data_IF_315272810313
#
_entry.id   IF_315272810313
#
_cell.length_a   1.000
_cell.length_b   1.000
_cell.length_c   1.000
_cell.angle_alpha   90.00
_cell.angle_beta   90.00
_cell.angle_gamma   90.00
#
_symmetry.space_group_name_H-M   'P 1'
#
loop_
_entity.id
_entity.type
_entity.pdbx_description
1 polymer ?
2 non-polymer ?
3 non-polymer ?
4 water ?
#
# COMPACT_ATOMS: atom_id res chain seq x y z
N UNK A 1 -8.47 13.21 30.24
CA UNK A 1 -8.60 13.37 28.76
C UNK A 1 -8.50 14.82 28.20
N UNK A 2 -8.18 15.82 29.03
CA UNK A 2 -7.93 17.19 28.55
C UNK A 2 -6.73 17.21 27.59
N UNK A 3 -6.79 18.08 26.58
CA UNK A 3 -5.65 18.36 25.72
C UNK A 3 -5.40 19.86 25.66
N UNK A 4 -4.15 20.26 25.36
CA UNK A 4 -3.89 21.69 25.16
C UNK A 4 -4.62 22.25 23.95
N UNK A 5 -4.77 23.57 23.91
CA UNK A 5 -5.30 24.26 22.75
C UNK A 5 -4.23 24.31 21.65
N UNK A 6 -4.65 24.61 20.43
CA UNK A 6 -3.71 24.88 19.33
C UNK A 6 -2.84 26.08 19.69
N UNK A 7 -1.59 26.07 19.26
CA UNK A 7 -0.80 27.30 19.25
C UNK A 7 -0.13 27.52 17.91
N UNK A 8 0.21 28.78 17.64
CA UNK A 8 0.78 29.20 16.37
C UNK A 8 2.01 30.02 16.68
N UNK A 9 3.15 29.63 16.11
CA UNK A 9 4.42 30.28 16.42
C UNK A 9 5.20 30.54 15.13
N UNK A 10 5.88 31.68 15.05
CA UNK A 10 6.63 32.04 13.83
C UNK A 10 7.90 31.20 13.72
N UNK A 11 8.17 30.66 12.53
CA UNK A 11 9.44 29.96 12.22
C UNK A 11 10.43 30.97 11.62
N UNK A 12 9.97 31.65 10.58
CA UNK A 12 10.71 32.75 9.96
C UNK A 12 9.70 33.64 9.23
N UNK A 13 10.19 34.68 8.55
CA UNK A 13 9.32 35.57 7.79
C UNK A 13 8.34 34.73 6.94
N UNK A 14 7.05 35.03 7.10
CA UNK A 14 5.99 34.42 6.29
C UNK A 14 5.67 32.96 6.59
N UNK A 15 6.29 32.36 7.60
CA UNK A 15 6.11 30.93 7.89
C UNK A 15 5.79 30.72 9.35
N UNK A 16 4.65 30.09 9.61
CA UNK A 16 4.18 29.83 10.96
C UNK A 16 3.96 28.35 11.19
N UNK A 17 4.39 27.88 12.35
CA UNK A 17 4.20 26.49 12.76
C UNK A 17 2.98 26.41 13.64
N UNK A 18 2.04 25.53 13.31
CA UNK A 18 0.92 25.25 14.18
C UNK A 18 1.12 23.90 14.87
N UNK A 19 0.90 23.88 16.17
CA UNK A 19 1.05 22.69 17.00
C UNK A 19 -0.28 22.39 17.64
N UNK A 20 -0.75 21.16 17.46
CA UNK A 20 -1.95 20.67 18.11
C UNK A 20 -1.71 19.28 18.61
N UNK A 21 -2.68 18.77 19.38
CA UNK A 21 -2.52 17.51 20.08
C UNK A 21 -3.70 16.57 20.00
N UNK A 22 -3.43 15.28 20.21
CA UNK A 22 -4.48 14.29 20.48
C UNK A 22 -3.97 13.26 21.46
N UNK A 23 -4.88 12.67 22.22
CA UNK A 23 -4.53 11.51 23.05
C UNK A 23 -4.77 10.27 22.22
N UNK A 24 -3.69 9.50 21.97
CA UNK A 24 -3.71 8.32 21.10
C UNK A 24 -3.45 7.08 21.97
N UNK A 25 -4.26 6.04 21.80
CA UNK A 25 -4.07 4.80 22.55
C UNK A 25 -2.66 4.27 22.40
N UNK A 26 -2.01 3.99 23.53
CA UNK A 26 -0.64 3.46 23.54
C UNK A 26 0.48 4.48 23.50
N UNK A 27 0.16 5.74 23.20
CA UNK A 27 1.14 6.82 23.10
C UNK A 27 0.83 7.99 24.06
N UNK A 28 -0.38 8.06 24.62
CA UNK A 28 -0.81 9.23 25.40
C UNK A 28 -0.93 10.49 24.55
N UNK A 29 -0.63 11.64 25.15
CA UNK A 29 -0.73 12.93 24.46
C UNK A 29 0.37 13.06 23.40
N UNK A 30 -0.02 13.31 22.15
CA UNK A 30 0.92 13.43 21.04
C UNK A 30 0.78 14.82 20.41
N UNK A 31 1.91 15.52 20.29
CA UNK A 31 1.96 16.80 19.59
C UNK A 31 2.14 16.56 18.07
N UNK A 32 1.58 17.43 17.28
CA UNK A 32 1.57 17.29 15.82
C UNK A 32 1.77 18.66 15.18
N UNK A 33 2.59 18.72 14.11
CA UNK A 33 2.99 19.96 13.45
C UNK A 33 2.39 20.13 12.07
N UNK A 34 1.99 21.36 11.76
CA UNK A 34 1.70 21.77 10.40
C UNK A 34 2.14 23.21 10.22
N UNK A 35 1.88 23.78 9.05
CA UNK A 35 2.31 25.15 8.75
C UNK A 35 1.18 26.01 8.26
N UNK A 36 1.34 27.32 8.46
CA UNK A 36 0.64 28.31 7.64
C UNK A 36 1.73 29.04 6.85
N UNK A 37 1.58 29.06 5.53
CA UNK A 37 2.51 29.72 4.61
C UNK A 37 1.82 30.99 4.13
N UNK A 38 2.51 32.13 4.28
CA UNK A 38 2.01 33.42 3.86
C UNK A 38 2.81 33.92 2.65
N UNK A 39 2.12 34.55 1.70
CA UNK A 39 2.77 35.20 0.57
C UNK A 39 1.83 36.25 0.01
N UNK A 40 2.26 37.52 -0.01
CA UNK A 40 1.51 38.60 -0.64
C UNK A 40 0.04 38.63 -0.21
N UNK A 41 -0.22 38.62 1.09
CA UNK A 41 -1.59 38.68 1.61
C UNK A 41 -2.41 37.39 1.57
N UNK A 42 -1.86 36.32 0.97
CA UNK A 42 -2.52 35.01 0.89
C UNK A 42 -1.93 34.07 1.94
N UNK A 43 -2.74 33.10 2.40
CA UNK A 43 -2.32 32.05 3.34
C UNK A 43 -2.69 30.68 2.78
N UNK A 44 -1.85 29.70 3.08
CA UNK A 44 -2.12 28.32 2.72
C UNK A 44 -1.72 27.43 3.90
N UNK A 45 -2.56 26.45 4.20
CA UNK A 45 -2.34 25.55 5.32
C UNK A 45 -1.65 24.27 4.83
N UNK A 46 -0.55 23.87 5.48
CA UNK A 46 0.10 22.59 5.22
C UNK A 46 -0.20 21.68 6.42
N UNK A 47 -1.08 20.71 6.17
CA UNK A 47 -1.66 19.80 7.17
C UNK A 47 -2.60 20.47 8.17
N UNK A 48 -3.73 19.83 8.42
CA UNK A 48 -4.70 20.37 9.35
C UNK A 48 -4.28 20.08 10.78
N UNK A 49 -4.80 20.86 11.72
CA UNK A 49 -4.75 20.44 13.11
C UNK A 49 -5.48 19.13 13.32
N UNK A 50 -5.31 18.55 14.50
CA UNK A 50 -5.78 17.21 14.80
C UNK A 50 -7.20 17.17 15.33
N UNK A 51 -7.94 18.29 15.24
CA UNK A 51 -9.36 18.32 15.64
C UNK A 51 -10.10 19.47 14.95
N UNK A 52 -11.42 19.37 14.93
CA UNK A 52 -12.27 20.46 14.45
C UNK A 52 -12.11 21.76 15.20
N UNK A 53 -12.09 21.66 16.52
CA UNK A 53 -11.89 22.81 17.40
C UNK A 53 -10.64 23.57 16.99
N UNK A 54 -9.54 22.84 16.83
CA UNK A 54 -8.26 23.48 16.50
C UNK A 54 -8.19 23.99 15.05
N UNK A 55 -8.84 23.28 14.13
CA UNK A 55 -8.95 23.74 12.75
C UNK A 55 -9.71 25.07 12.71
N UNK A 56 -10.81 25.17 13.45
CA UNK A 56 -11.54 26.44 13.55
C UNK A 56 -10.68 27.58 14.13
N UNK A 57 -9.95 27.29 15.20
CA UNK A 57 -9.05 28.29 15.80
C UNK A 57 -8.02 28.82 14.81
N UNK A 58 -7.38 27.90 14.09
CA UNK A 58 -6.39 28.23 13.08
C UNK A 58 -6.98 29.11 11.97
N UNK A 59 -8.12 28.71 11.44
CA UNK A 59 -8.79 29.47 10.37
C UNK A 59 -9.20 30.88 10.85
N UNK A 60 -9.71 30.96 12.08
CA UNK A 60 -10.06 32.24 12.68
C UNK A 60 -8.84 33.16 12.81
N UNK A 61 -7.69 32.59 13.19
CA UNK A 61 -6.46 33.36 13.31
C UNK A 61 -6.03 33.94 11.95
N UNK A 62 -6.11 33.10 10.91
CA UNK A 62 -5.73 33.51 9.55
C UNK A 62 -6.60 34.70 9.09
N UNK A 63 -7.91 34.56 9.28
CA UNK A 63 -8.89 35.61 8.89
C UNK A 63 -8.78 36.87 9.74
N UNK A 64 -8.60 36.71 11.05
CA UNK A 64 -8.39 37.84 11.97
C UNK A 64 -7.25 38.75 11.52
N UNK A 65 -6.17 38.12 11.04
CA UNK A 65 -4.97 38.82 10.56
C UNK A 65 -5.02 39.29 9.10
N UNK A 66 -6.19 39.19 8.47
CA UNK A 66 -6.44 39.81 7.18
C UNK A 66 -5.96 39.03 5.97
N UNK A 67 -5.60 37.76 6.17
CA UNK A 67 -5.07 36.95 5.07
C UNK A 67 -6.19 36.25 4.33
N UNK A 68 -6.00 36.11 3.02
CA UNK A 68 -6.90 35.35 2.17
C UNK A 68 -6.51 33.87 2.17
N UNK A 69 -7.39 33.01 2.65
CA UNK A 69 -7.06 31.59 2.82
C UNK A 69 -7.34 30.85 1.52
N UNK A 70 -6.27 30.46 0.83
CA UNK A 70 -6.39 29.78 -0.45
C UNK A 70 -6.66 28.27 -0.33
N UNK A 71 -6.47 27.70 0.86
CA UNK A 71 -6.79 26.30 1.09
C UNK A 71 -5.78 25.57 1.95
N UNK A 72 -5.91 24.24 1.98
CA UNK A 72 -5.03 23.35 2.73
C UNK A 72 -4.54 22.21 1.86
N UNK A 73 -3.37 21.67 2.19
CA UNK A 73 -2.91 20.40 1.61
C UNK A 73 -2.54 19.47 2.75
N UNK A 74 -2.85 18.17 2.60
CA UNK A 74 -2.49 17.15 3.58
C UNK A 74 -1.40 16.24 3.00
N UNK A 75 -0.44 15.87 3.83
CA UNK A 75 0.79 15.19 3.38
C UNK A 75 0.78 13.66 3.52
N UNK A 76 -0.19 13.12 4.25
CA UNK A 76 -0.62 11.71 4.09
C UNK A 76 -2.00 11.56 4.71
N UNK A 77 -2.58 10.37 4.66
CA UNK A 77 -4.02 10.23 4.96
C UNK A 77 -4.41 10.20 6.44
N UNK A 78 -3.46 9.95 7.34
CA UNK A 78 -3.81 9.76 8.75
C UNK A 78 -4.41 11.01 9.38
N UNK A 79 -5.13 10.80 10.48
CA UNK A 79 -5.94 11.85 11.11
C UNK A 79 -5.16 13.07 11.59
N UNK A 80 -3.90 12.87 12.00
CA UNK A 80 -3.07 14.03 12.41
C UNK A 80 -2.76 14.99 11.24
N UNK A 81 -2.97 14.55 10.00
CA UNK A 81 -2.80 15.41 8.81
C UNK A 81 -4.11 15.92 8.18
N UNK A 82 -5.19 15.19 8.39
CA UNK A 82 -6.44 15.32 7.65
C UNK A 82 -7.70 15.54 8.52
N UNK A 83 -7.57 15.55 9.85
CA UNK A 83 -8.74 15.66 10.75
C UNK A 83 -9.68 16.82 10.39
N UNK A 84 -9.12 17.94 9.98
CA UNK A 84 -9.91 19.15 9.66
C UNK A 84 -10.44 19.28 8.24
N UNK A 85 -10.20 18.29 7.38
CA UNK A 85 -10.66 18.38 5.99
C UNK A 85 -12.18 18.56 5.88
N UNK A 86 -12.94 17.77 6.63
CA UNK A 86 -14.41 17.89 6.60
C UNK A 86 -14.86 19.30 7.01
N UNK A 87 -14.30 19.80 8.11
CA UNK A 87 -14.60 21.16 8.59
C UNK A 87 -14.30 22.19 7.52
N UNK A 88 -13.14 22.08 6.88
CA UNK A 88 -12.74 23.00 5.81
C UNK A 88 -13.71 22.91 4.62
N UNK A 89 -14.01 21.67 4.20
CA UNK A 89 -14.98 21.45 3.11
C UNK A 89 -16.33 22.12 3.41
N UNK A 90 -16.83 21.91 4.62
CA UNK A 90 -18.14 22.47 5.04
C UNK A 90 -18.16 24.01 5.10
N UNK A 91 -17.00 24.61 5.34
CA UNK A 91 -16.86 26.07 5.36
C UNK A 91 -16.42 26.65 3.99
N UNK A 92 -16.44 25.81 2.94
CA UNK A 92 -16.10 26.21 1.55
C UNK A 92 -14.63 26.62 1.34
N UNK A 93 -13.73 26.08 2.17
CA UNK A 93 -12.29 26.31 2.06
C UNK A 93 -11.69 25.13 1.28
N UNK A 94 -11.01 25.43 0.17
CA UNK A 94 -10.46 24.38 -0.71
C UNK A 94 -9.48 23.46 0.01
N UNK A 95 -9.66 22.16 -0.14
CA UNK A 95 -8.76 21.17 0.43
C UNK A 95 -8.14 20.36 -0.69
N UNK A 96 -6.88 20.00 -0.50
CA UNK A 96 -6.07 19.30 -1.50
C UNK A 96 -5.39 18.09 -0.86
N UNK A 97 -5.28 17.02 -1.64
CA UNK A 97 -4.49 15.87 -1.29
C UNK A 97 -4.14 15.13 -2.58
N UNK A 98 -3.16 14.24 -2.51
CA UNK A 98 -2.78 13.46 -3.69
C UNK A 98 -3.83 12.39 -4.00
N UNK A 99 -3.75 11.86 -5.22
CA UNK A 99 -4.55 10.72 -5.66
C UNK A 99 -4.49 9.56 -4.65
N UNK A 100 -3.28 9.20 -4.25
CA UNK A 100 -3.08 8.08 -3.32
C UNK A 100 -3.69 8.36 -1.95
N UNK A 101 -3.43 9.56 -1.42
CA UNK A 101 -4.02 9.98 -0.15
C UNK A 101 -5.55 9.99 -0.17
N UNK A 102 -6.14 10.60 -1.19
CA UNK A 102 -7.61 10.60 -1.34
C UNK A 102 -8.21 9.20 -1.48
N UNK A 103 -7.53 8.31 -2.20
CA UNK A 103 -7.94 6.89 -2.29
C UNK A 103 -7.96 6.22 -0.92
N UNK A 104 -6.91 6.44 -0.14
CA UNK A 104 -6.81 5.89 1.20
C UNK A 104 -7.84 6.48 2.17
N UNK A 105 -8.14 7.77 2.05
CA UNK A 105 -9.21 8.37 2.85
C UNK A 105 -10.55 7.67 2.56
N UNK A 106 -10.89 7.56 1.28
CA UNK A 106 -12.16 6.91 0.89
C UNK A 106 -12.26 5.45 1.36
N UNK A 107 -11.18 4.69 1.14
CA UNK A 107 -11.09 3.28 1.57
C UNK A 107 -11.35 3.12 3.07
N UNK A 108 -10.91 4.10 3.87
CA UNK A 108 -11.10 4.10 5.32
C UNK A 108 -12.31 4.95 5.81
N UNK A 109 -13.24 5.21 4.90
CA UNK A 109 -14.50 5.94 5.17
C UNK A 109 -14.29 7.31 5.80
N UNK A 110 -13.30 8.03 5.25
CA UNK A 110 -13.01 9.40 5.67
C UNK A 110 -13.40 10.36 4.56
N UNK A 111 -13.69 11.58 4.97
CA UNK A 111 -13.98 12.66 4.05
C UNK A 111 -12.73 12.96 3.20
N UNK A 112 -12.84 12.90 1.86
CA UNK A 112 -11.67 13.17 1.03
C UNK A 112 -11.48 14.66 0.81
N UNK A 113 -10.29 15.05 0.37
CA UNK A 113 -10.04 16.43 -0.03
C UNK A 113 -10.88 16.73 -1.28
N UNK A 114 -11.28 17.99 -1.45
CA UNK A 114 -12.12 18.37 -2.59
C UNK A 114 -11.38 18.26 -3.92
N UNK A 115 -10.08 18.57 -3.89
CA UNK A 115 -9.24 18.54 -5.08
C UNK A 115 -8.12 17.53 -4.95
N UNK A 116 -7.76 16.91 -6.07
CA UNK A 116 -6.74 15.87 -6.11
C UNK A 116 -5.50 16.38 -6.86
N UNK A 117 -4.33 16.16 -6.26
CA UNK A 117 -3.03 16.44 -6.90
C UNK A 117 -2.52 15.18 -7.59
N UNK A 118 -2.27 15.26 -8.89
CA UNK A 118 -1.87 14.10 -9.68
C UNK A 118 -0.36 14.06 -9.89
N UNK A 119 0.15 12.85 -10.16
CA UNK A 119 1.55 12.65 -10.51
C UNK A 119 2.46 12.68 -9.29
N UNK A 120 3.75 12.41 -9.51
CA UNK A 120 4.73 12.43 -8.41
C UNK A 120 5.10 13.83 -7.92
N UNK A 121 4.84 14.85 -8.74
CA UNK A 121 5.16 16.23 -8.39
C UNK A 121 4.00 17.14 -8.75
N UNK A 122 3.73 18.10 -7.89
CA UNK A 122 2.67 19.07 -8.08
C UNK A 122 3.12 20.42 -7.55
N UNK A 123 2.47 21.45 -8.06
CA UNK A 123 2.74 22.83 -7.71
C UNK A 123 1.44 23.49 -7.25
N UNK A 124 1.50 24.21 -6.13
CA UNK A 124 0.35 24.96 -5.60
C UNK A 124 0.71 26.43 -5.50
N UNK A 125 -0.31 27.28 -5.58
CA UNK A 125 -0.15 28.73 -5.41
C UNK A 125 0.98 29.29 -6.30
N UNK A 126 0.89 29.02 -7.60
CA UNK A 126 1.79 29.60 -8.62
C UNK A 126 3.27 29.41 -8.29
N UNK A 127 3.64 28.19 -7.92
CA UNK A 127 5.04 27.85 -7.64
C UNK A 127 5.53 28.05 -6.21
N UNK A 128 4.71 28.66 -5.35
CA UNK A 128 5.10 28.94 -3.96
C UNK A 128 5.28 27.64 -3.16
N UNK A 129 4.44 26.66 -3.45
CA UNK A 129 4.40 25.41 -2.71
C UNK A 129 4.58 24.28 -3.71
N UNK A 130 5.62 23.48 -3.50
CA UNK A 130 5.87 22.31 -4.33
C UNK A 130 5.62 21.07 -3.50
N UNK A 131 4.92 20.10 -4.10
CA UNK A 131 4.60 18.81 -3.47
C UNK A 131 5.38 17.73 -4.22
N UNK A 132 6.10 16.89 -3.49
CA UNK A 132 6.97 15.87 -4.07
C UNK A 132 6.78 14.55 -3.35
N UNK A 133 6.68 13.47 -4.13
CA UNK A 133 6.62 12.12 -3.60
C UNK A 133 8.03 11.52 -3.64
N UNK A 134 8.65 11.27 -2.46
CA UNK A 134 9.99 10.71 -2.39
C UNK A 134 10.04 9.19 -2.49
N UNK A 135 8.89 8.53 -2.38
CA UNK A 135 8.80 7.09 -2.29
C UNK A 135 8.15 6.71 -0.97
N UNK A 136 7.85 5.42 -0.81
CA UNK A 136 7.27 4.90 0.41
C UNK A 136 8.16 5.14 1.63
N UNK A 137 7.53 5.35 2.78
CA UNK A 137 8.24 5.52 4.05
C UNK A 137 7.33 5.23 5.21
N UNK A 138 6.92 6.31 5.90
CA UNK A 138 5.93 6.22 6.95
C UNK A 138 4.65 5.54 6.45
N UNK A 139 4.20 5.94 5.27
CA UNK A 139 3.11 5.28 4.55
C UNK A 139 3.45 5.26 3.07
N UNK A 140 2.64 4.55 2.30
CA UNK A 140 2.81 4.52 0.85
C UNK A 140 2.52 5.88 0.20
N UNK A 141 1.64 6.69 0.80
CA UNK A 141 1.20 7.95 0.19
C UNK A 141 1.99 9.20 0.62
N UNK A 142 2.89 9.08 1.58
CA UNK A 142 3.54 10.27 2.15
C UNK A 142 4.24 11.18 1.12
N UNK A 143 4.00 12.48 1.23
CA UNK A 143 4.66 13.47 0.38
C UNK A 143 5.29 14.52 1.25
N UNK A 144 6.27 15.22 0.67
CA UNK A 144 6.94 16.33 1.34
C UNK A 144 6.57 17.61 0.57
N UNK A 145 6.70 18.74 1.27
CA UNK A 145 6.33 20.06 0.75
C UNK A 145 7.56 20.95 0.85
N UNK A 146 7.98 21.45 -0.30
CA UNK A 146 9.14 22.33 -0.43
C UNK A 146 8.65 23.73 -0.67
N UNK A 147 9.26 24.66 0.05
CA UNK A 147 8.93 26.07 -0.03
C UNK A 147 10.18 26.78 -0.59
N UNK A 148 10.27 26.88 -1.92
CA UNK A 148 11.51 27.40 -2.54
C UNK A 148 11.91 28.81 -2.09
N UNK A 149 10.93 29.65 -1.80
CA UNK A 149 11.18 31.03 -1.35
C UNK A 149 11.79 31.08 0.04
N UNK A 150 11.39 30.13 0.90
CA UNK A 150 11.83 30.08 2.30
C UNK A 150 12.97 29.08 2.56
N UNK A 151 13.24 28.21 1.60
CA UNK A 151 14.24 27.14 1.77
C UNK A 151 13.88 26.21 2.94
N UNK A 152 12.57 25.97 3.08
CA UNK A 152 12.04 25.08 4.10
C UNK A 152 11.51 23.84 3.39
N UNK A 153 11.90 22.67 3.90
CA UNK A 153 11.26 21.42 3.55
C UNK A 153 10.39 20.98 4.71
N UNK A 154 9.09 20.93 4.46
CA UNK A 154 8.15 20.33 5.40
C UNK A 154 8.10 18.83 5.12
N UNK A 155 8.67 18.04 6.02
CA UNK A 155 8.79 16.60 5.82
C UNK A 155 7.54 15.81 6.18
N UNK A 156 6.69 16.37 7.04
CA UNK A 156 5.59 15.62 7.61
C UNK A 156 6.13 14.40 8.35
N UNK A 157 5.31 13.36 8.44
CA UNK A 157 5.65 12.21 9.26
C UNK A 157 6.64 11.27 8.56
N UNK A 158 6.94 11.56 7.30
CA UNK A 158 8.08 10.97 6.59
C UNK A 158 9.45 11.29 7.24
N UNK A 159 9.53 12.42 7.96
CA UNK A 159 10.74 12.86 8.63
C UNK A 159 10.54 12.84 10.15
N UNK A 160 11.48 12.21 10.84
CA UNK A 160 11.51 12.13 12.30
C UNK A 160 12.39 13.22 12.89
N UNK A 161 12.03 13.64 14.11
CA UNK A 161 12.84 14.59 14.87
C UNK A 161 14.17 13.94 15.31
N UNK A 162 15.16 14.77 15.64
CA UNK A 162 16.49 14.26 16.03
C UNK A 162 16.48 13.48 17.35
N UNK A 163 15.55 13.82 18.23
CA UNK A 163 15.45 13.09 19.50
C UNK A 163 14.64 11.78 19.36
N UNK A 164 14.14 11.46 18.17
CA UNK A 164 13.38 10.21 17.98
C UNK A 164 14.30 9.01 18.10
N UNK A 165 13.84 8.03 18.88
CA UNK A 165 14.56 6.76 19.07
C UNK A 165 14.17 5.73 18.01
N UNK A 166 13.08 5.99 17.29
CA UNK A 166 12.53 5.04 16.33
C UNK A 166 11.69 5.78 15.31
N UNK A 167 11.02 5.01 14.47
CA UNK A 167 10.26 5.55 13.35
C UNK A 167 8.81 5.94 13.68
N UNK A 168 8.37 5.64 14.90
CA UNK A 168 7.00 5.93 15.33
C UNK A 168 6.07 4.79 14.96
N UNK A 169 4.81 5.11 14.63
CA UNK A 169 3.86 4.07 14.21
C UNK A 169 4.28 3.49 12.86
N UNK A 170 4.66 2.21 12.84
CA UNK A 170 5.18 1.54 11.62
C UNK A 170 4.22 0.49 11.03
N UNK A 171 2.98 0.46 11.49
CA UNK A 171 2.01 -0.53 11.02
C UNK A 171 1.72 -0.48 9.52
N UNK A 172 1.96 0.68 8.89
CA UNK A 172 1.74 0.86 7.47
C UNK A 172 3.02 1.30 6.72
N UNK A 173 4.18 1.16 7.38
CA UNK A 173 5.43 1.68 6.85
C UNK A 173 6.10 0.72 5.86
N UNK A 174 6.92 1.31 4.99
CA UNK A 174 7.74 0.59 4.04
C UNK A 174 9.19 0.83 4.45
N UNK A 175 9.63 0.06 5.44
CA UNK A 175 10.88 0.33 6.15
C UNK A 175 12.11 0.18 5.25
N UNK A 176 12.16 -0.86 4.41
CA UNK A 176 13.29 -1.00 3.48
C UNK A 176 13.37 0.14 2.47
N UNK A 177 12.22 0.51 1.90
CA UNK A 177 12.14 1.61 0.96
C UNK A 177 12.45 2.98 1.61
N UNK A 178 12.14 3.13 2.89
CA UNK A 178 12.21 4.46 3.55
C UNK A 178 13.61 5.05 3.47
N UNK A 179 14.64 4.24 3.66
CA UNK A 179 16.01 4.76 3.60
C UNK A 179 16.31 5.31 2.19
N UNK A 180 15.87 4.59 1.16
CA UNK A 180 16.05 5.03 -0.23
C UNK A 180 15.24 6.29 -0.54
N UNK A 181 13.98 6.30 -0.09
CA UNK A 181 13.14 7.48 -0.22
C UNK A 181 13.76 8.69 0.46
N UNK A 182 14.31 8.48 1.66
CA UNK A 182 14.97 9.56 2.38
C UNK A 182 16.18 10.09 1.60
N UNK A 183 16.97 9.18 1.02
CA UNK A 183 18.07 9.59 0.14
C UNK A 183 17.57 10.37 -1.09
N UNK A 184 16.44 9.98 -1.65
CA UNK A 184 15.84 10.75 -2.76
C UNK A 184 15.57 12.18 -2.35
N UNK A 185 15.00 12.38 -1.15
CA UNK A 185 14.72 13.70 -0.63
C UNK A 185 16.00 14.46 -0.33
N UNK A 186 17.00 13.77 0.24
CA UNK A 186 18.32 14.40 0.51
C UNK A 186 18.97 14.91 -0.78
N UNK A 187 18.96 14.08 -1.82
CA UNK A 187 19.55 14.46 -3.11
C UNK A 187 18.82 15.62 -3.80
N UNK A 188 17.50 15.65 -3.68
CA UNK A 188 16.67 16.68 -4.34
C UNK A 188 16.72 18.05 -3.62
N UNK A 189 16.78 18.02 -2.28
CA UNK A 189 16.63 19.24 -1.47
C UNK A 189 17.91 19.63 -0.73
N UNK A 190 19.03 19.62 -1.44
CA UNK A 190 20.32 20.10 -0.90
C UNK A 190 20.29 21.56 -0.41
N UNK A 191 19.43 22.39 -1.01
CA UNK A 191 19.22 23.78 -0.57
C UNK A 191 18.50 23.97 0.77
N UNK A 192 17.88 22.90 1.31
CA UNK A 192 17.03 23.06 2.49
C UNK A 192 17.83 23.57 3.68
N UNK A 193 17.37 24.69 4.25
CA UNK A 193 17.97 25.26 5.45
C UNK A 193 17.24 24.82 6.72
N UNK A 194 15.94 24.56 6.59
CA UNK A 194 15.10 24.15 7.70
C UNK A 194 14.29 22.96 7.23
N UNK A 195 14.25 21.93 8.07
CA UNK A 195 13.38 20.79 7.86
C UNK A 195 12.44 20.66 9.05
N UNK A 196 11.16 20.51 8.74
CA UNK A 196 10.10 20.42 9.73
C UNK A 196 9.52 18.99 9.75
N UNK A 197 9.63 18.28 10.89
CA UNK A 197 9.01 16.96 11.02
C UNK A 197 7.52 17.08 11.35
N UNK A 198 6.77 15.99 11.12
CA UNK A 198 5.37 15.91 11.50
C UNK A 198 5.17 15.99 13.00
N UNK A 199 6.16 15.52 13.76
CA UNK A 199 6.09 15.50 15.22
C UNK A 199 7.45 15.88 15.79
N UNK A 200 7.46 16.78 16.77
CA UNK A 200 8.70 17.16 17.43
C UNK A 200 9.39 18.42 16.92
N UNK A 201 10.64 18.57 17.32
CA UNK A 201 11.37 19.80 17.17
C UNK A 201 11.88 20.01 15.74
N UNK A 202 11.81 21.25 15.24
CA UNK A 202 12.34 21.53 13.89
C UNK A 202 13.87 21.55 13.92
N UNK A 203 14.47 21.40 12.75
CA UNK A 203 15.93 21.46 12.65
C UNK A 203 16.34 21.72 11.21
N UNK A 204 17.51 21.19 10.86
CA UNK A 204 18.05 21.37 9.51
C UNK A 204 18.00 20.02 8.78
N UNK A 205 18.78 19.90 7.69
CA UNK A 205 18.77 18.69 6.88
C UNK A 205 19.20 17.44 7.67
N UNK A 206 19.88 17.63 8.81
CA UNK A 206 20.19 16.53 9.75
C UNK A 206 19.00 15.62 10.06
N UNK A 207 17.79 16.19 10.13
CA UNK A 207 16.60 15.36 10.38
C UNK A 207 16.42 14.28 9.32
N UNK A 208 16.68 14.60 8.07
CA UNK A 208 16.59 13.59 6.99
C UNK A 208 17.68 12.53 7.10
N UNK A 209 18.89 12.94 7.48
CA UNK A 209 20.00 11.98 7.68
C UNK A 209 19.71 11.02 8.85
N UNK A 210 19.17 11.56 9.93
CA UNK A 210 18.76 10.74 11.08
C UNK A 210 17.63 9.77 10.70
N UNK A 211 16.63 10.29 10.00
CA UNK A 211 15.49 9.46 9.55
C UNK A 211 16.01 8.30 8.67
N UNK A 212 16.86 8.62 7.71
CA UNK A 212 17.51 7.61 6.87
C UNK A 212 18.18 6.51 7.71
N UNK A 213 19.00 6.92 8.68
CA UNK A 213 19.68 5.95 9.56
C UNK A 213 18.70 5.10 10.38
N UNK A 214 17.67 5.73 10.95
CA UNK A 214 16.64 4.98 11.69
C UNK A 214 16.01 3.90 10.81
N UNK A 215 15.71 4.24 9.55
CA UNK A 215 15.13 3.28 8.62
C UNK A 215 16.10 2.13 8.33
N UNK A 216 17.38 2.46 8.20
CA UNK A 216 18.42 1.43 7.96
C UNK A 216 18.54 0.43 9.10
N UNK A 217 18.43 0.89 10.35
CA UNK A 217 18.56 -0.03 11.49
C UNK A 217 17.23 -0.72 11.83
N UNK A 218 16.10 -0.16 11.41
CA UNK A 218 14.82 -0.82 11.57
C UNK A 218 14.67 -2.03 10.64
N UNK A 219 15.36 -2.01 9.49
CA UNK A 219 15.31 -3.10 8.50
C UNK A 219 15.78 -4.46 9.04
N UNK B 1 -18.18 -35.07 -0.20
CA UNK B 1 -17.61 -36.42 0.11
C UNK B 1 -16.06 -36.39 0.05
N UNK B 2 -15.41 -37.52 -0.28
CA UNK B 2 -13.96 -37.66 -0.20
C UNK B 2 -13.22 -36.78 -1.21
N UNK B 3 -12.07 -36.25 -0.80
CA UNK B 3 -11.15 -35.53 -1.71
C UNK B 3 -9.73 -36.08 -1.50
N UNK B 4 -8.87 -35.93 -2.53
CA UNK B 4 -7.47 -36.32 -2.34
C UNK B 4 -6.73 -35.44 -1.33
N UNK B 5 -5.58 -35.93 -0.88
CA UNK B 5 -4.72 -35.16 0.01
C UNK B 5 -3.96 -34.13 -0.81
N UNK B 6 -3.48 -33.09 -0.14
CA UNK B 6 -2.59 -32.12 -0.78
C UNK B 6 -1.31 -32.84 -1.24
N UNK B 7 -0.74 -32.42 -2.37
CA UNK B 7 0.60 -32.84 -2.77
C UNK B 7 1.48 -31.66 -3.13
N UNK B 8 2.80 -31.88 -3.01
CA UNK B 8 3.84 -30.86 -3.24
C UNK B 8 4.87 -31.46 -4.18
N UNK B 9 5.14 -30.76 -5.27
CA UNK B 9 6.00 -31.27 -6.33
C UNK B 9 6.95 -30.14 -6.78
N UNK B 10 8.22 -30.46 -7.00
CA UNK B 10 9.20 -29.48 -7.48
C UNK B 10 8.89 -29.09 -8.93
N UNK B 11 8.89 -27.79 -9.21
CA UNK B 11 8.75 -27.25 -10.56
C UNK B 11 10.13 -27.05 -11.16
N UNK B 12 10.95 -26.32 -10.42
CA UNK B 12 12.38 -26.28 -10.64
C UNK B 12 13.02 -25.88 -9.31
N UNK B 13 14.33 -25.67 -9.29
CA UNK B 13 15.02 -25.51 -8.00
C UNK B 13 14.41 -24.33 -7.22
N UNK B 14 14.14 -24.57 -5.94
CA UNK B 14 13.56 -23.60 -5.02
C UNK B 14 12.12 -23.15 -5.31
N UNK B 15 11.41 -23.85 -6.22
CA UNK B 15 10.01 -23.56 -6.54
C UNK B 15 9.21 -24.86 -6.50
N UNK B 16 8.26 -24.92 -5.57
CA UNK B 16 7.36 -26.05 -5.42
C UNK B 16 5.92 -25.69 -5.73
N UNK B 17 5.23 -26.59 -6.43
CA UNK B 17 3.81 -26.47 -6.73
C UNK B 17 3.04 -27.29 -5.72
N UNK B 18 2.11 -26.66 -5.00
CA UNK B 18 1.16 -27.41 -4.17
C UNK B 18 -0.18 -27.50 -4.88
N UNK B 19 -0.74 -28.71 -4.88
CA UNK B 19 -2.01 -29.01 -5.53
C UNK B 19 -2.96 -29.55 -4.47
N UNK B 20 -4.13 -28.93 -4.36
CA UNK B 20 -5.16 -29.34 -3.40
C UNK B 20 -6.50 -29.27 -4.06
N UNK B 21 -7.51 -29.82 -3.39
CA UNK B 21 -8.81 -30.00 -3.99
C UNK B 21 -9.97 -29.54 -3.12
N UNK B 22 -11.10 -29.24 -3.76
CA UNK B 22 -12.40 -29.14 -3.10
C UNK B 22 -13.51 -29.58 -4.07
N UNK B 23 -14.66 -29.95 -3.52
CA UNK B 23 -15.83 -30.26 -4.33
C UNK B 23 -16.76 -29.04 -4.37
N UNK B 24 -17.04 -28.55 -5.58
CA UNK B 24 -17.86 -27.34 -5.78
C UNK B 24 -19.12 -27.67 -6.57
N UNK B 25 -20.26 -27.10 -6.17
CA UNK B 25 -21.54 -27.28 -6.86
C UNK B 25 -21.46 -26.93 -8.34
N UNK B 26 -21.75 -27.91 -9.20
CA UNK B 26 -21.76 -27.69 -10.65
C UNK B 26 -20.41 -27.82 -11.36
N UNK B 27 -19.31 -27.92 -10.60
CA UNK B 27 -17.99 -28.26 -11.14
C UNK B 27 -17.47 -29.63 -10.64
N UNK B 28 -18.02 -30.14 -9.54
CA UNK B 28 -17.49 -31.37 -8.92
C UNK B 28 -16.13 -31.14 -8.27
N UNK B 29 -15.26 -32.13 -8.33
CA UNK B 29 -13.92 -32.02 -7.74
C UNK B 29 -13.06 -31.06 -8.55
N UNK B 30 -12.50 -30.05 -7.90
CA UNK B 30 -11.68 -29.03 -8.57
C UNK B 30 -10.27 -29.07 -7.98
N UNK B 31 -9.25 -29.20 -8.83
CA UNK B 31 -7.85 -29.10 -8.41
C UNK B 31 -7.43 -27.64 -8.46
N UNK B 32 -6.58 -27.25 -7.52
CA UNK B 32 -6.19 -25.86 -7.32
C UNK B 32 -4.69 -25.78 -7.01
N UNK B 33 -4.02 -24.82 -7.63
CA UNK B 33 -2.57 -24.67 -7.59
C UNK B 33 -2.13 -23.47 -6.77
N UNK B 34 -1.08 -23.68 -5.97
CA UNK B 34 -0.31 -22.58 -5.39
C UNK B 34 1.17 -22.93 -5.39
N UNK B 35 1.98 -22.04 -4.80
CA UNK B 35 3.43 -22.25 -4.76
C UNK B 35 3.99 -22.15 -3.36
N UNK B 36 5.13 -22.82 -3.16
CA UNK B 36 6.07 -22.46 -2.09
C UNK B 36 7.34 -22.01 -2.79
N UNK B 37 7.75 -20.78 -2.50
CA UNK B 37 8.93 -20.16 -3.08
C UNK B 37 10.02 -20.15 -2.03
N UNK B 38 11.18 -20.73 -2.36
CA UNK B 38 12.30 -20.86 -1.43
C UNK B 38 13.43 -19.94 -1.83
N UNK B 39 14.03 -19.29 -0.85
CA UNK B 39 15.27 -18.53 -1.05
C UNK B 39 16.18 -18.67 0.16
N UNK B 40 17.35 -19.26 -0.06
CA UNK B 40 18.29 -19.58 1.03
C UNK B 40 17.54 -20.36 2.12
N UNK B 41 17.43 -19.81 3.33
CA UNK B 41 16.72 -20.54 4.40
C UNK B 41 15.21 -20.32 4.48
N UNK B 42 14.67 -19.46 3.62
CA UNK B 42 13.35 -18.87 3.83
C UNK B 42 12.32 -19.43 2.86
N UNK B 43 11.06 -19.42 3.28
CA UNK B 43 9.95 -19.88 2.44
C UNK B 43 8.80 -18.88 2.44
N UNK B 44 8.13 -18.80 1.30
CA UNK B 44 6.94 -17.95 1.16
C UNK B 44 5.89 -18.68 0.32
N UNK B 45 4.64 -18.63 0.78
CA UNK B 45 3.51 -19.32 0.15
C UNK B 45 2.78 -18.37 -0.80
N UNK B 46 2.51 -18.82 -2.02
CA UNK B 46 1.66 -18.07 -2.95
C UNK B 46 0.37 -18.86 -3.05
N UNK B 47 -0.69 -18.28 -2.46
CA UNK B 47 -2.02 -18.88 -2.35
C UNK B 47 -2.07 -20.06 -1.38
N UNK B 48 -3.08 -20.06 -0.52
CA UNK B 48 -3.24 -21.14 0.46
C UNK B 48 -3.92 -22.30 -0.23
N UNK B 49 -3.74 -23.51 0.33
CA UNK B 49 -4.65 -24.58 -0.03
C UNK B 49 -6.11 -24.26 0.30
N UNK B 50 -6.99 -25.11 -0.21
CA UNK B 50 -8.43 -24.92 -0.19
C UNK B 50 -9.09 -25.50 1.07
N UNK B 51 -8.32 -25.84 2.10
CA UNK B 51 -8.85 -26.28 3.41
C UNK B 51 -7.80 -26.15 4.51
N UNK B 52 -8.22 -26.23 5.77
CA UNK B 52 -7.27 -26.19 6.90
C UNK B 52 -6.40 -27.44 6.98
N UNK B 53 -7.01 -28.59 6.73
CA UNK B 53 -6.30 -29.88 6.68
C UNK B 53 -5.09 -29.77 5.74
N UNK B 54 -5.31 -29.24 4.55
CA UNK B 54 -4.25 -29.15 3.55
C UNK B 54 -3.23 -28.03 3.83
N UNK B 55 -3.70 -26.91 4.37
CA UNK B 55 -2.82 -25.84 4.80
C UNK B 55 -1.88 -26.35 5.91
N UNK B 56 -2.43 -27.10 6.86
CA UNK B 56 -1.63 -27.72 7.91
C UNK B 56 -0.56 -28.67 7.33
N UNK B 57 -0.97 -29.56 6.43
CA UNK B 57 -0.02 -30.46 5.75
C UNK B 57 1.11 -29.71 5.05
N UNK B 58 0.75 -28.63 4.35
CA UNK B 58 1.72 -27.79 3.64
C UNK B 58 2.73 -27.15 4.60
N UNK B 59 2.22 -26.50 5.64
CA UNK B 59 3.06 -25.83 6.62
C UNK B 59 3.93 -26.82 7.43
N UNK B 60 3.37 -28.01 7.72
CA UNK B 60 4.12 -29.10 8.35
C UNK B 60 5.34 -29.50 7.52
N UNK B 61 5.16 -29.58 6.20
CA UNK B 61 6.24 -29.89 5.27
C UNK B 61 7.33 -28.81 5.27
N UNK B 62 6.88 -27.54 5.27
CA UNK B 62 7.78 -26.38 5.32
C UNK B 62 8.61 -26.40 6.60
N UNK B 63 7.94 -26.62 7.72
CA UNK B 63 8.61 -26.64 9.01
C UNK B 63 9.50 -27.85 9.24
N UNK B 64 9.07 -29.04 8.81
CA UNK B 64 9.92 -30.24 8.88
C UNK B 64 11.20 -30.03 8.08
N UNK B 65 11.08 -29.34 6.94
CA UNK B 65 12.25 -28.96 6.14
C UNK B 65 13.20 -27.93 6.79
N UNK B 66 12.75 -27.23 7.83
CA UNK B 66 13.57 -26.23 8.51
C UNK B 66 13.61 -24.89 7.82
N UNK B 67 12.68 -24.66 6.88
CA UNK B 67 12.58 -23.37 6.23
C UNK B 67 11.97 -22.37 7.21
N UNK B 68 12.42 -21.13 7.15
CA UNK B 68 11.77 -20.05 7.88
C UNK B 68 10.60 -19.53 7.03
N UNK B 69 9.38 -19.72 7.54
CA UNK B 69 8.17 -19.33 6.79
C UNK B 69 7.87 -17.85 7.01
N UNK B 70 8.17 -17.04 5.99
CA UNK B 70 8.00 -15.59 6.05
C UNK B 70 6.57 -15.11 5.81
N UNK B 71 5.69 -16.00 5.32
CA UNK B 71 4.28 -15.69 5.17
C UNK B 71 3.63 -16.23 3.91
N UNK B 72 2.43 -15.73 3.64
CA UNK B 72 1.67 -16.09 2.43
C UNK B 72 1.07 -14.85 1.77
N UNK B 73 0.84 -14.96 0.47
CA UNK B 73 0.09 -13.94 -0.28
C UNK B 73 -1.03 -14.63 -1.04
N UNK B 74 -2.18 -13.97 -1.15
CA UNK B 74 -3.33 -14.50 -1.87
C UNK B 74 -3.59 -13.64 -3.10
N UNK B 75 -3.90 -14.27 -4.23
CA UNK B 75 -3.96 -13.57 -5.54
C UNK B 75 -5.36 -13.08 -5.97
N UNK B 76 -6.41 -13.57 -5.32
CA UNK B 76 -7.72 -12.87 -5.28
C UNK B 76 -8.50 -13.40 -4.07
N UNK B 77 -9.68 -12.87 -3.82
CA UNK B 77 -10.36 -13.08 -2.54
C UNK B 77 -11.07 -14.44 -2.33
N UNK B 78 -11.41 -15.16 -3.39
CA UNK B 78 -12.18 -16.42 -3.26
C UNK B 78 -11.43 -17.51 -2.49
N UNK B 79 -12.19 -18.50 -2.03
CA UNK B 79 -11.70 -19.48 -1.04
C UNK B 79 -10.56 -20.38 -1.50
N UNK B 80 -10.49 -20.71 -2.78
CA UNK B 80 -9.36 -21.50 -3.30
C UNK B 80 -8.00 -20.77 -3.20
N UNK B 81 -8.03 -19.46 -2.98
CA UNK B 81 -6.83 -18.66 -2.74
C UNK B 81 -6.62 -18.29 -1.25
N UNK B 82 -7.71 -18.19 -0.49
CA UNK B 82 -7.70 -17.59 0.86
C UNK B 82 -8.21 -18.47 2.00
N UNK B 83 -8.58 -19.72 1.72
CA UNK B 83 -9.19 -20.59 2.75
C UNK B 83 -8.36 -20.71 4.02
N UNK B 84 -7.04 -20.81 3.85
CA UNK B 84 -6.13 -21.00 4.97
C UNK B 84 -5.61 -19.77 5.69
N UNK B 85 -6.06 -18.56 5.30
CA UNK B 85 -5.61 -17.31 5.95
C UNK B 85 -5.87 -17.32 7.47
N UNK B 86 -7.05 -17.77 7.89
CA UNK B 86 -7.38 -17.91 9.32
C UNK B 86 -6.42 -18.87 10.03
N UNK B 87 -6.20 -20.03 9.42
CA UNK B 87 -5.24 -21.02 9.94
C UNK B 87 -3.83 -20.42 10.05
N UNK B 88 -3.39 -19.68 9.03
CA UNK B 88 -2.06 -19.06 9.04
C UNK B 88 -1.93 -17.93 10.07
N UNK B 89 -2.94 -17.07 10.14
CA UNK B 89 -2.98 -15.99 11.16
C UNK B 89 -2.91 -16.52 12.59
N UNK B 90 -3.67 -17.58 12.87
CA UNK B 90 -3.67 -18.21 14.21
C UNK B 90 -2.36 -18.93 14.55
N UNK B 91 -1.61 -19.33 13.52
CA UNK B 91 -0.27 -19.92 13.71
C UNK B 91 0.88 -18.89 13.72
N UNK B 92 0.54 -17.59 13.85
CA UNK B 92 1.52 -16.50 13.91
C UNK B 92 2.31 -16.31 12.60
N UNK B 93 1.68 -16.62 11.46
CA UNK B 93 2.33 -16.55 10.14
C UNK B 93 1.73 -15.37 9.35
N UNK B 94 2.59 -14.44 8.93
CA UNK B 94 2.17 -13.22 8.22
C UNK B 94 1.38 -13.52 6.94
N UNK B 95 0.25 -12.86 6.75
CA UNK B 95 -0.58 -13.02 5.55
C UNK B 95 -0.72 -11.70 4.80
N UNK B 96 -0.67 -11.77 3.47
CA UNK B 96 -0.66 -10.59 2.63
C UNK B 96 -1.77 -10.70 1.60
N UNK B 97 -2.38 -9.55 1.32
CA UNK B 97 -3.34 -9.41 0.22
C UNK B 97 -3.37 -7.95 -0.19
N UNK B 98 -3.85 -7.66 -1.39
CA UNK B 98 -3.96 -6.28 -1.84
C UNK B 98 -5.09 -5.56 -1.10
N UNK B 99 -5.09 -4.24 -1.19
CA UNK B 99 -6.19 -3.43 -0.68
C UNK B 99 -7.55 -3.93 -1.18
N UNK B 100 -7.64 -4.15 -2.50
CA UNK B 100 -8.91 -4.58 -3.12
C UNK B 100 -9.35 -5.96 -2.64
N UNK B 101 -8.40 -6.90 -2.54
CA UNK B 101 -8.70 -8.25 -2.07
C UNK B 101 -9.16 -8.26 -0.60
N UNK B 102 -8.45 -7.51 0.25
CA UNK B 102 -8.85 -7.38 1.66
C UNK B 102 -10.21 -6.70 1.83
N UNK B 103 -10.49 -5.70 1.00
CA UNK B 103 -11.81 -5.04 0.94
C UNK B 103 -12.93 -6.07 0.70
N UNK B 104 -12.75 -6.91 -0.32
CA UNK B 104 -13.73 -7.92 -0.70
C UNK B 104 -13.87 -9.04 0.33
N UNK B 105 -12.77 -9.42 0.98
CA UNK B 105 -12.83 -10.38 2.09
C UNK B 105 -13.69 -9.85 3.24
N UNK B 106 -13.48 -8.58 3.61
CA UNK B 106 -14.25 -7.91 4.66
C UNK B 106 -15.73 -7.74 4.30
N UNK B 107 -16.01 -7.35 3.05
CA UNK B 107 -17.39 -7.27 2.54
C UNK B 107 -18.19 -8.56 2.74
N UNK B 108 -17.52 -9.71 2.54
CA UNK B 108 -18.16 -11.03 2.63
C UNK B 108 -17.92 -11.75 3.97
N UNK B 109 -17.51 -11.00 5.00
CA UNK B 109 -17.29 -11.53 6.36
C UNK B 109 -16.35 -12.73 6.40
N UNK B 110 -15.25 -12.62 5.64
CA UNK B 110 -14.17 -13.60 5.65
C UNK B 110 -12.99 -13.01 6.42
N UNK B 111 -12.13 -13.90 6.93
CA UNK B 111 -10.90 -13.49 7.59
C UNK B 111 -10.04 -12.70 6.59
N UNK B 112 -9.69 -11.44 6.91
CA UNK B 112 -8.78 -10.70 6.03
C UNK B 112 -7.32 -11.02 6.32
N UNK B 113 -6.46 -10.74 5.35
CA UNK B 113 -5.01 -10.81 5.55
C UNK B 113 -4.59 -9.74 6.55
N UNK B 114 -3.54 -10.02 7.32
CA UNK B 114 -3.03 -9.09 8.34
C UNK B 114 -2.39 -7.86 7.72
N UNK B 115 -1.63 -8.06 6.64
CA UNK B 115 -0.91 -6.97 5.97
C UNK B 115 -1.52 -6.72 4.59
N UNK B 116 -1.60 -5.45 4.21
CA UNK B 116 -2.25 -5.05 2.96
C UNK B 116 -1.22 -4.45 2.00
N UNK B 117 -1.20 -4.96 0.77
CA UNK B 117 -0.34 -4.44 -0.30
C UNK B 117 -1.07 -3.33 -1.07
N UNK B 118 -0.35 -2.25 -1.34
CA UNK B 118 -0.95 -1.01 -1.86
C UNK B 118 -0.40 -0.74 -3.25
N UNK B 119 -1.19 -0.05 -4.07
CA UNK B 119 -0.80 0.29 -5.44
C UNK B 119 -0.94 -0.86 -6.43
N UNK B 120 -0.57 -0.61 -7.68
CA UNK B 120 -0.63 -1.63 -8.74
C UNK B 120 0.55 -2.60 -8.69
N UNK B 121 1.70 -2.15 -8.16
CA UNK B 121 2.92 -2.96 -8.08
C UNK B 121 3.43 -3.01 -6.65
N UNK B 122 3.88 -4.20 -6.23
CA UNK B 122 4.41 -4.43 -4.89
C UNK B 122 5.50 -5.50 -4.91
N UNK B 123 6.37 -5.44 -3.91
CA UNK B 123 7.50 -6.36 -3.76
C UNK B 123 7.41 -7.08 -2.40
N UNK B 124 7.75 -8.37 -2.39
CA UNK B 124 7.79 -9.18 -1.17
C UNK B 124 9.09 -9.98 -1.10
N UNK B 125 9.48 -10.35 0.12
CA UNK B 125 10.65 -11.21 0.36
C UNK B 125 11.93 -10.64 -0.30
N UNK B 126 12.23 -9.38 0.02
CA UNK B 126 13.42 -8.69 -0.47
C UNK B 126 13.63 -8.85 -2.01
N UNK B 127 12.64 -8.43 -2.78
CA UNK B 127 12.73 -8.45 -4.26
C UNK B 127 12.37 -9.75 -4.97
N UNK B 128 12.29 -10.86 -4.25
CA UNK B 128 12.19 -12.22 -4.84
C UNK B 128 10.79 -12.46 -5.46
N UNK B 129 9.79 -11.79 -4.92
CA UNK B 129 8.41 -11.96 -5.30
C UNK B 129 7.85 -10.57 -5.63
N UNK B 130 7.35 -10.42 -6.85
CA UNK B 130 6.72 -9.17 -7.30
C UNK B 130 5.26 -9.42 -7.57
N UNK B 131 4.40 -8.52 -7.10
CA UNK B 131 2.95 -8.63 -7.24
C UNK B 131 2.47 -7.52 -8.17
N UNK B 132 1.66 -7.88 -9.16
CA UNK B 132 1.23 -6.97 -10.23
C UNK B 132 -0.25 -7.12 -10.52
N UNK B 133 -0.95 -5.98 -10.61
CA UNK B 133 -2.34 -5.94 -11.02
C UNK B 133 -2.40 -5.67 -12.53
N UNK B 134 -2.84 -6.67 -13.33
CA UNK B 134 -2.94 -6.49 -14.79
C UNK B 134 -4.22 -5.80 -15.26
N UNK B 135 -5.19 -5.60 -14.35
CA UNK B 135 -6.52 -5.15 -14.69
C UNK B 135 -7.51 -6.27 -14.39
N UNK B 136 -8.80 -5.95 -14.50
CA UNK B 136 -9.86 -6.92 -14.21
C UNK B 136 -9.86 -8.13 -15.13
N UNK B 137 -10.30 -9.26 -14.60
CA UNK B 137 -10.39 -10.49 -15.38
C UNK B 137 -11.33 -11.47 -14.73
N UNK B 138 -10.78 -12.55 -14.17
CA UNK B 138 -11.54 -13.50 -13.34
C UNK B 138 -12.36 -12.78 -12.27
N UNK B 139 -11.71 -11.85 -11.58
CA UNK B 139 -12.34 -10.92 -10.67
C UNK B 139 -11.70 -9.54 -10.84
N UNK B 140 -12.31 -8.55 -10.20
CA UNK B 140 -11.79 -7.19 -10.23
C UNK B 140 -10.45 -7.02 -9.48
N UNK B 141 -10.22 -7.86 -8.47
CA UNK B 141 -9.02 -7.76 -7.61
C UNK B 141 -7.85 -8.67 -8.02
N UNK B 142 -8.03 -9.51 -9.03
CA UNK B 142 -7.02 -10.53 -9.33
C UNK B 142 -5.63 -9.96 -9.64
N UNK B 143 -4.60 -10.54 -9.01
CA UNK B 143 -3.21 -10.14 -9.27
C UNK B 143 -2.40 -11.35 -9.71
N UNK B 144 -1.29 -11.07 -10.38
CA UNK B 144 -0.31 -12.10 -10.75
C UNK B 144 0.96 -11.92 -9.93
N UNK B 145 1.74 -12.99 -9.82
CA UNK B 145 2.99 -12.99 -9.06
C UNK B 145 4.12 -13.39 -9.98
N UNK B 146 5.13 -12.53 -10.06
CA UNK B 146 6.29 -12.73 -10.93
C UNK B 146 7.49 -13.06 -10.07
N UNK B 147 8.26 -14.07 -10.49
CA UNK B 147 9.44 -14.53 -9.78
C UNK B 147 10.64 -14.26 -10.70
N UNK B 148 11.22 -13.03 -10.62
CA UNK B 148 12.23 -12.60 -11.62
C UNK B 148 13.45 -13.50 -11.76
N UNK B 149 13.92 -14.03 -10.63
CA UNK B 149 15.07 -14.95 -10.63
C UNK B 149 14.78 -16.29 -11.34
N UNK B 150 13.51 -16.73 -11.31
CA UNK B 150 13.10 -17.98 -11.94
C UNK B 150 12.47 -17.81 -13.33
N UNK B 151 12.12 -16.58 -13.71
CA UNK B 151 11.35 -16.30 -14.93
C UNK B 151 10.02 -17.05 -14.93
N UNK B 152 9.41 -17.15 -13.74
CA UNK B 152 8.10 -17.82 -13.58
C UNK B 152 7.02 -16.78 -13.29
N UNK B 153 5.93 -16.82 -14.07
CA UNK B 153 4.76 -16.03 -13.74
C UNK B 153 3.70 -16.96 -13.16
N UNK B 154 3.32 -16.72 -11.92
CA UNK B 154 2.18 -17.40 -11.33
C UNK B 154 0.94 -16.57 -11.62
N UNK B 155 0.08 -17.10 -12.47
CA UNK B 155 -1.07 -16.34 -12.95
C UNK B 155 -2.28 -16.37 -12.04
N UNK B 156 -2.36 -17.38 -11.16
CA UNK B 156 -3.58 -17.65 -10.41
C UNK B 156 -4.75 -17.85 -11.35
N UNK B 157 -5.95 -17.51 -10.89
CA UNK B 157 -7.17 -17.82 -11.64
C UNK B 157 -7.43 -16.84 -12.78
N UNK B 158 -6.61 -15.78 -12.84
CA UNK B 158 -6.50 -14.90 -14.00
C UNK B 158 -6.03 -15.62 -15.27
N UNK B 159 -5.29 -16.72 -15.12
CA UNK B 159 -4.75 -17.46 -16.24
C UNK B 159 -5.32 -18.86 -16.26
N UNK B 160 -5.82 -19.27 -17.43
CA UNK B 160 -6.39 -20.60 -17.65
C UNK B 160 -5.35 -21.54 -18.27
N UNK B 161 -5.51 -22.83 -18.00
CA UNK B 161 -4.70 -23.88 -18.63
C UNK B 161 -4.96 -23.97 -20.13
N UNK B 162 -4.01 -24.52 -20.88
CA UNK B 162 -4.18 -24.67 -22.35
C UNK B 162 -5.35 -25.55 -22.75
N UNK B 163 -5.71 -26.54 -21.93
CA UNK B 163 -6.83 -27.44 -22.23
C UNK B 163 -8.21 -26.86 -21.80
N UNK B 164 -8.24 -25.64 -21.25
CA UNK B 164 -9.48 -25.00 -20.82
C UNK B 164 -10.36 -24.65 -22.01
N UNK B 165 -11.60 -25.09 -21.94
CA UNK B 165 -12.61 -24.81 -22.96
C UNK B 165 -13.28 -23.45 -22.74
N UNK B 166 -13.12 -22.90 -21.53
CA UNK B 166 -13.73 -21.62 -21.17
C UNK B 166 -13.01 -20.99 -19.99
N UNK B 167 -13.62 -19.92 -19.45
CA UNK B 167 -13.00 -19.11 -18.39
C UNK B 167 -13.25 -19.59 -16.95
N UNK B 168 -14.03 -20.67 -16.80
CA UNK B 168 -14.39 -21.18 -15.46
C UNK B 168 -15.56 -20.42 -14.89
N UNK B 169 -15.51 -20.13 -13.58
CA UNK B 169 -16.61 -19.42 -12.92
C UNK B 169 -16.53 -17.94 -13.26
N UNK B 170 -17.53 -17.43 -13.97
CA UNK B 170 -17.50 -16.07 -14.52
C UNK B 170 -18.52 -15.13 -13.86
N UNK B 171 -19.12 -15.55 -12.74
CA UNK B 171 -20.14 -14.74 -12.06
C UNK B 171 -19.68 -13.36 -11.61
N UNK B 172 -18.38 -13.20 -11.39
CA UNK B 172 -17.79 -11.92 -10.99
C UNK B 172 -16.73 -11.43 -11.96
N UNK B 173 -16.69 -12.00 -13.16
CA UNK B 173 -15.65 -11.70 -14.14
C UNK B 173 -15.95 -10.42 -14.91
N UNK B 174 -14.87 -9.78 -15.37
CA UNK B 174 -14.93 -8.62 -16.25
C UNK B 174 -14.42 -9.07 -17.60
N UNK B 175 -15.33 -9.61 -18.42
CA UNK B 175 -14.96 -10.41 -19.57
C UNK B 175 -14.36 -9.55 -20.69
N UNK B 176 -15.00 -8.42 -21.00
CA UNK B 176 -14.42 -7.46 -21.96
C UNK B 176 -13.03 -6.99 -21.53
N UNK B 177 -12.87 -6.63 -20.26
CA UNK B 177 -11.58 -6.15 -19.76
C UNK B 177 -10.51 -7.26 -19.76
N UNK B 178 -10.93 -8.50 -19.56
CA UNK B 178 -9.98 -9.63 -19.36
C UNK B 178 -9.00 -9.75 -20.54
N UNK B 179 -9.48 -9.58 -21.77
CA UNK B 179 -8.60 -9.68 -22.92
C UNK B 179 -7.50 -8.62 -22.89
N UNK B 180 -7.87 -7.39 -22.53
CA UNK B 180 -6.90 -6.29 -22.40
C UNK B 180 -5.93 -6.52 -21.27
N UNK B 181 -6.46 -6.94 -20.11
CA UNK B 181 -5.62 -7.29 -18.96
C UNK B 181 -4.62 -8.38 -19.28
N UNK B 182 -5.08 -9.41 -20.00
CA UNK B 182 -4.19 -10.49 -20.45
C UNK B 182 -3.07 -9.96 -21.37
N UNK B 183 -3.42 -9.04 -22.28
CA UNK B 183 -2.40 -8.40 -23.11
C UNK B 183 -1.42 -7.60 -22.27
N UNK B 184 -1.91 -6.91 -21.24
CA UNK B 184 -1.02 -6.14 -20.35
C UNK B 184 0.04 -7.06 -19.71
N UNK B 185 -0.39 -8.23 -19.27
CA UNK B 185 0.49 -9.24 -18.67
C UNK B 185 1.43 -9.86 -19.69
N UNK B 186 0.89 -10.16 -20.88
CA UNK B 186 1.68 -10.66 -22.00
C UNK B 186 2.82 -9.74 -22.37
N UNK B 187 2.52 -8.45 -22.50
CA UNK B 187 3.53 -7.44 -22.80
C UNK B 187 4.58 -7.33 -21.70
N UNK B 188 4.13 -7.14 -20.46
CA UNK B 188 5.03 -6.98 -19.32
C UNK B 188 5.92 -8.20 -19.06
N UNK B 189 5.34 -9.40 -19.17
CA UNK B 189 6.05 -10.65 -18.86
C UNK B 189 6.33 -11.48 -20.11
N UNK B 190 6.71 -10.81 -21.20
CA UNK B 190 6.93 -11.48 -22.48
C UNK B 190 8.08 -12.50 -22.44
N UNK B 191 8.98 -12.38 -21.47
CA UNK B 191 10.11 -13.30 -21.31
C UNK B 191 9.88 -14.38 -20.24
N UNK B 192 8.64 -14.49 -19.72
CA UNK B 192 8.28 -15.58 -18.82
C UNK B 192 8.57 -16.91 -19.52
N UNK B 193 9.27 -17.79 -18.83
CA UNK B 193 9.56 -19.11 -19.35
C UNK B 193 8.53 -20.12 -18.90
N UNK B 194 7.99 -19.95 -17.69
CA UNK B 194 6.93 -20.82 -17.15
C UNK B 194 5.79 -19.95 -16.68
N UNK B 195 4.57 -20.34 -17.02
CA UNK B 195 3.36 -19.71 -16.51
C UNK B 195 2.52 -20.77 -15.80
N UNK B 196 2.09 -20.45 -14.58
CA UNK B 196 1.36 -21.38 -13.74
C UNK B 196 -0.08 -20.88 -13.58
N UNK B 197 -1.07 -21.67 -14.05
CA UNK B 197 -2.46 -21.28 -13.89
C UNK B 197 -2.95 -21.64 -12.48
N UNK B 198 -4.06 -21.02 -12.07
CA UNK B 198 -4.69 -21.32 -10.78
C UNK B 198 -5.26 -22.73 -10.72
N UNK B 199 -5.65 -23.23 -11.89
CA UNK B 199 -6.14 -24.61 -12.04
C UNK B 199 -5.54 -25.21 -13.29
N UNK B 200 -5.08 -26.46 -13.17
CA UNK B 200 -4.61 -27.22 -14.31
C UNK B 200 -3.11 -27.23 -14.54
N UNK B 201 -2.74 -27.63 -15.75
CA UNK B 201 -1.36 -27.93 -16.09
C UNK B 201 -0.51 -26.67 -16.31
N UNK B 202 0.73 -26.69 -15.84
CA UNK B 202 1.65 -25.57 -16.09
C UNK B 202 2.11 -25.61 -17.55
N UNK B 203 2.50 -24.44 -18.06
CA UNK B 203 3.09 -24.37 -19.40
C UNK B 203 3.94 -23.13 -19.53
N UNK B 204 3.97 -22.58 -20.73
CA UNK B 204 4.79 -21.40 -21.01
C UNK B 204 3.85 -20.22 -21.28
N UNK B 205 4.33 -19.16 -21.92
CA UNK B 205 3.49 -17.97 -22.11
C UNK B 205 2.25 -18.21 -23.01
N UNK B 206 2.23 -19.34 -23.73
CA UNK B 206 1.03 -19.79 -24.45
C UNK B 206 -0.26 -19.76 -23.62
N UNK B 207 -0.17 -20.03 -22.31
CA UNK B 207 -1.35 -19.98 -21.43
C UNK B 207 -2.00 -18.60 -21.40
N UNK B 208 -1.17 -17.56 -21.39
CA UNK B 208 -1.67 -16.19 -21.42
C UNK B 208 -2.35 -15.86 -22.76
N UNK B 209 -1.76 -16.36 -23.85
CA UNK B 209 -2.32 -16.17 -25.19
C UNK B 209 -3.66 -16.88 -25.35
N UNK B 210 -3.74 -18.11 -24.84
CA UNK B 210 -5.01 -18.84 -24.83
C UNK B 210 -6.08 -18.19 -23.95
N UNK B 211 -5.69 -17.77 -22.76
CA UNK B 211 -6.59 -17.04 -21.85
C UNK B 211 -7.15 -15.80 -22.56
N UNK B 212 -6.28 -15.03 -23.20
CA UNK B 212 -6.72 -13.86 -23.93
C UNK B 212 -7.75 -14.18 -25.00
N UNK B 213 -7.47 -15.22 -25.79
CA UNK B 213 -8.40 -15.66 -26.84
C UNK B 213 -9.73 -16.13 -26.27
N UNK B 214 -9.70 -16.85 -25.14
CA UNK B 214 -10.93 -17.27 -24.48
C UNK B 214 -11.75 -16.08 -24.03
N UNK B 215 -11.10 -15.05 -23.51
CA UNK B 215 -11.81 -13.84 -23.11
C UNK B 215 -12.44 -13.15 -24.33
N UNK B 216 -11.73 -13.19 -25.46
CA UNK B 216 -12.21 -12.55 -26.69
C UNK B 216 -13.47 -13.21 -27.22
N UNK B 217 -13.49 -14.54 -27.23
CA UNK B 217 -14.66 -15.26 -27.73
C UNK B 217 -15.81 -15.29 -26.71
N UNK B 218 -15.50 -15.14 -25.43
CA UNK B 218 -16.54 -15.05 -24.40
C UNK B 218 -17.30 -13.72 -24.43
N UNK B 219 -16.65 -12.64 -24.88
CA UNK B 219 -17.29 -11.31 -24.89
C UNK B 219 -18.43 -11.12 -25.90
#
# INVERSE_FOLDING_TARGET
DEVPELRIEKVKENIFLHTSYSRVNGFGLVSSNGLVVIDKGNAFIVDTPWSDRDTETLVHWIRKNGYELLGSVSTHWHEDRTAGIKWLNDQSISTYATTSTNHLLKENKKEPAKYTLKGNESTLVDGLIEVFYPGGGHTIDNVVVWLPKSKILFGGCFVRSLDSEGLGYTGEAHIDQWSRSAQNALSRYSEAQIVIPGHGKIGDIALLKHTKSLAETASNKSIQPNANASAD
DEVPELRIEKVKENIFLHTSYSRVNGFGLVSSNGLVVIDKGNAFIVDTPWSDRDTETLVHWIRKNGYELLGSVSTHWHEDRTAGIKWLNDQSISTYATTSTNHLLKENKKEPAKYTLKGNESTLVDGLIEVFYPGGGHTIDNVVVWLPKSKILFGGCFVRSLDSEGLGYTGEAHIDQWSRSAQNALSRYSEAQIVIPGHGKIGDIALLKHTKSLAETASNKSIQPNANASAD
#
